data_IF_396091893795
#
_entry.id   IF_396091893795
#
_cell.length_a   1.000
_cell.length_b   1.000
_cell.length_c   1.000
_cell.angle_alpha   90.00
_cell.angle_beta   90.00
_cell.angle_gamma   90.00
#
_symmetry.space_group_name_H-M   'P 1'
#
loop_
_entity.id
_entity.type
_entity.pdbx_description
1 polymer ?
#
# COMPACT_ATOMS: atom_id res chain seq x y z
N UNK A 1 22.06 0.54 -9.05
CA UNK A 1 21.31 0.68 -7.56
C UNK A 1 20.02 -0.22 -6.93
N UNK A 2 19.42 0.27 -7.93
CA UNK A 2 17.96 -0.75 -7.63
C UNK A 2 17.84 -2.01 -8.01
N UNK A 3 18.91 -2.80 -8.06
CA UNK A 3 18.95 -4.36 -8.67
C UNK A 3 18.27 -4.97 -7.72
N UNK A 4 18.58 -5.04 -6.09
CA UNK A 4 18.17 -5.99 -5.74
C UNK A 4 16.95 -5.82 -4.59
N UNK A 5 15.91 -4.66 -5.22
CA UNK A 5 14.71 -4.65 -5.31
C UNK A 5 13.63 -4.94 -6.24
N UNK A 6 14.00 -5.23 -7.55
CA UNK A 6 13.34 -6.06 -8.24
C UNK A 6 13.12 -7.31 -7.99
N UNK A 7 11.50 -7.40 -8.03
CA UNK A 7 11.41 -8.81 -7.84
C UNK A 7 12.17 -10.18 -8.71
N UNK A 8 11.74 -11.06 -8.71
CA UNK A 8 12.33 -12.76 -9.52
C UNK A 8 11.39 -13.06 -10.31
N UNK A 9 10.48 -11.75 -10.53
CA UNK A 9 9.67 -12.49 -11.49
C UNK A 9 8.73 -11.19 -12.11
N UNK A 10 7.64 -11.50 -12.32
CA UNK A 10 6.45 -10.02 -13.05
C UNK A 10 6.51 -9.06 -11.98
N UNK A 11 6.45 -7.79 -12.53
CA UNK A 11 6.60 -6.64 -11.69
C UNK A 11 7.83 -5.91 -11.92
N UNK A 12 8.81 -6.19 -12.64
CA UNK A 12 10.11 -5.03 -12.72
C UNK A 12 9.58 -3.71 -12.99
N UNK A 13 8.66 -3.52 -14.22
CA UNK A 13 8.54 -2.23 -14.45
C UNK A 13 7.79 -1.42 -13.49
N UNK A 14 7.05 -1.87 -12.83
CA UNK A 14 6.43 -0.72 -11.70
C UNK A 14 7.50 -0.75 -10.47
N UNK A 15 7.97 -1.55 -10.31
CA UNK A 15 9.21 -1.32 -9.07
C UNK A 15 10.60 -0.42 -9.71
N UNK A 16 10.59 -0.71 -10.70
CA UNK A 16 11.83 0.56 -11.82
C UNK A 16 11.16 1.62 -11.57
N UNK A 17 9.67 2.09 -12.12
CA UNK A 17 9.17 3.12 -12.32
C UNK A 17 9.36 4.02 -10.87
N UNK A 18 8.81 3.00 -9.85
CA UNK A 18 8.69 3.98 -7.90
C UNK A 18 10.08 3.99 -7.61
N UNK A 19 10.82 2.83 -7.89
CA UNK A 19 12.03 3.63 -7.47
C UNK A 19 12.93 4.54 -8.20
N UNK A 20 12.94 4.84 -9.32
CA UNK A 20 13.74 6.18 -9.53
C UNK A 20 12.90 7.05 -9.53
N UNK A 21 11.50 7.36 -9.31
CA UNK A 21 10.64 8.44 -8.64
C UNK A 21 11.09 8.89 -7.33
N UNK A 22 11.30 8.42 -6.66
CA UNK A 22 11.68 8.17 -5.34
C UNK A 22 13.59 8.66 -5.26
N UNK A 23 13.78 7.97 -6.01
CA UNK A 23 15.39 8.76 -6.54
C UNK A 23 15.23 10.60 -7.07
N UNK A 24 14.66 10.95 -7.47
CA UNK A 24 14.15 11.93 -7.98
C UNK A 24 14.98 11.94 -9.49
N UNK A 25 15.26 10.75 -10.07
CA UNK A 25 15.48 10.92 -11.54
C UNK A 25 14.31 11.53 -12.05
N UNK A 26 14.44 11.84 -13.34
CA UNK A 26 13.45 12.70 -14.29
C UNK A 26 13.47 11.19 -15.34
N UNK A 27 11.92 11.55 -15.07
CA UNK A 27 10.69 10.27 -16.01
C UNK A 27 10.07 10.85 -16.91
N UNK A 28 10.11 10.16 -18.19
CA UNK A 28 9.34 10.92 -19.52
C UNK A 28 8.06 9.57 -20.01
N UNK A 29 7.72 10.00 -20.15
CA UNK A 29 6.55 8.94 -21.33
C UNK A 29 6.48 9.32 -22.46
N UNK A 30 7.01 8.22 -23.26
CA UNK A 30 7.49 7.97 -24.44
C UNK A 30 6.27 6.92 -25.53
N UNK A 31 5.69 7.89 -26.54
CA UNK A 31 4.31 6.95 -27.04
C UNK A 31 4.95 5.60 -27.63
N UNK A 32 4.77 4.72 -27.33
CA UNK A 32 4.99 3.14 -27.87
C UNK A 32 3.90 2.71 -29.02
N UNK A 33 4.31 2.27 -30.01
CA UNK A 33 3.25 1.38 -30.91
C UNK A 33 3.50 -0.17 -30.35
N UNK A 34 2.12 -0.81 -29.64
CA UNK A 34 2.30 -2.12 -28.84
C UNK A 34 1.42 -3.26 -30.25
N UNK A 35 1.93 -4.23 -30.58
CA UNK A 35 1.65 -4.74 -31.58
C UNK A 35 0.40 -5.87 -30.65
N UNK A 36 -0.26 -6.39 -31.33
CA UNK A 36 -0.83 -8.12 -30.89
C UNK A 36 -0.15 -9.01 -30.25
N UNK A 37 -0.71 -9.32 -29.62
CA UNK A 37 0.28 -10.37 -28.83
C UNK A 37 -0.33 -11.89 -30.14
N UNK A 38 1.19 -12.50 -30.21
CA UNK A 38 0.78 -13.69 -31.06
C UNK A 38 1.01 -14.71 -29.31
N UNK A 39 0.02 -16.14 -29.75
CA UNK A 39 -0.05 -17.16 -28.58
C UNK A 39 -1.43 -16.20 -26.86
N UNK A 40 -1.15 -17.54 -26.49
CA UNK A 40 -1.79 -17.15 -24.79
C UNK A 40 -0.72 -16.73 -23.81
N UNK A 41 -1.64 -15.99 -22.94
CA UNK A 41 -0.69 -15.80 -22.14
C UNK A 41 -0.16 -16.61 -20.92
N UNK A 42 1.09 -16.75 -20.35
CA UNK A 42 1.44 -17.53 -19.33
C UNK A 42 0.92 -17.02 -17.76
N UNK A 43 0.41 -16.02 -17.89
CA UNK A 43 -0.18 -15.02 -16.55
C UNK A 43 -1.37 -15.86 -16.24
N UNK A 44 -0.67 -16.28 -15.13
CA UNK A 44 -2.48 -16.92 -13.87
C UNK A 44 -2.32 -15.85 -13.44
N UNK A 45 -4.15 -15.64 -13.11
CA UNK A 45 -4.67 -14.30 -12.66
C UNK A 45 -4.30 -14.64 -11.05
N UNK A 46 -4.67 -16.09 -10.41
CA UNK A 46 -4.41 -16.12 -9.16
C UNK A 46 -3.53 -16.08 -8.40
N UNK A 47 -2.54 -17.16 -9.16
CA UNK A 47 -1.29 -17.65 -8.37
C UNK A 47 -0.07 -15.92 -8.71
N UNK A 48 0.04 -15.86 -10.17
CA UNK A 48 0.79 -14.02 -10.13
C UNK A 48 -0.23 -12.87 -9.58
N UNK A 49 -1.45 -12.59 -9.73
CA UNK A 49 -1.77 -11.87 -8.61
C UNK A 49 -1.75 -11.71 -7.18
N UNK A 50 -1.70 -12.99 -6.73
CA UNK A 50 -1.78 -12.80 -5.23
C UNK A 50 0.40 -12.36 -5.50
N UNK A 51 0.92 -12.84 -5.49
CA UNK A 51 2.28 -12.52 -6.10
C UNK A 51 2.82 -10.88 -6.07
N UNK A 52 1.99 -10.16 -7.49
CA UNK A 52 1.84 -9.21 -7.61
C UNK A 52 1.27 -7.90 -5.90
N UNK A 53 0.20 -8.72 -5.68
CA UNK A 53 -0.06 -7.87 -4.90
C UNK A 53 1.02 -7.86 -3.42
N UNK A 54 1.50 -8.78 -3.27
CA UNK A 54 2.58 -9.04 -2.22
C UNK A 54 3.67 -7.92 -2.48
N UNK A 55 4.00 -8.24 -3.58
CA UNK A 55 5.02 -6.79 -4.30
C UNK A 55 4.70 -5.49 -3.73
N UNK A 56 2.72 -5.25 -4.44
CA UNK A 56 2.35 -3.86 -4.06
C UNK A 56 2.59 -3.80 -3.08
N UNK A 57 2.47 -4.59 -1.83
CA UNK A 57 2.26 -4.39 -0.73
C UNK A 57 3.83 -3.98 -0.01
N UNK A 58 4.65 -5.09 -0.27
CA UNK A 58 6.22 -4.84 0.14
C UNK A 58 6.68 -3.06 -0.34
N UNK A 59 6.39 -2.84 -1.81
CA UNK A 59 7.21 -1.09 -2.08
C UNK A 59 6.14 -0.56 -1.80
N UNK A 60 5.21 -0.97 -2.16
CA UNK A 60 4.09 0.42 -1.05
C UNK A 60 4.62 0.25 0.22
N UNK A 61 4.73 -0.65 1.49
CA UNK A 61 5.19 -0.26 2.80
C UNK A 61 6.75 0.13 2.69
N UNK A 62 7.38 -0.21 1.88
CA UNK A 62 8.84 0.48 2.30
C UNK A 62 8.67 1.66 1.29
N UNK A 63 8.10 2.07 0.54
CA UNK A 63 8.12 3.73 -0.01
C UNK A 63 7.36 4.96 0.52
N UNK A 64 5.95 4.28 0.47
CA UNK A 64 5.07 5.30 1.33
C UNK A 64 3.44 4.33 2.21
N UNK A 65 4.37 4.06 3.36
CA UNK A 65 3.47 3.18 4.28
C UNK A 65 1.88 3.34 4.62
N UNK A 66 1.79 5.33 4.75
CA UNK A 66 0.47 5.68 4.83
C UNK A 66 -0.37 5.65 3.61
N UNK A 67 0.26 5.22 2.46
CA UNK A 67 -1.23 5.30 1.67
C UNK A 67 -1.60 3.80 1.58
N UNK A 68 -1.34 2.81 1.95
CA UNK A 68 -1.52 1.55 2.65
C UNK A 68 -2.91 1.50 4.04
N UNK A 69 -1.51 2.37 5.31
CA UNK A 69 -2.32 1.73 6.55
C UNK A 69 -4.16 2.93 6.91
N UNK A 70 -3.49 4.32 5.72
CA UNK A 70 -4.91 4.92 6.02
C UNK A 70 -6.27 4.49 5.59
N UNK A 71 -5.96 4.33 4.13
CA UNK A 71 -7.42 3.48 3.98
C UNK A 71 -8.20 2.07 4.75
N UNK A 72 -7.19 1.77 5.08
CA UNK A 72 -7.29 0.46 6.17
C UNK A 72 -7.80 0.96 8.03
N UNK A 73 -7.32 2.12 8.18
CA UNK A 73 -7.53 2.75 9.38
C UNK A 73 -8.81 3.14 9.06
N UNK A 74 -9.10 4.07 7.89
CA UNK A 74 -10.66 4.95 7.81
C UNK A 74 -12.06 3.80 7.40
N UNK A 75 -11.51 2.50 6.93
CA UNK A 75 -12.69 1.78 6.91
C UNK A 75 -12.78 0.89 7.66
N UNK A 76 -12.08 0.58 8.86
CA UNK A 76 -11.98 0.31 10.65
C UNK A 76 -13.04 1.46 11.01
N UNK A 77 -13.20 2.39 10.82
CA UNK A 77 -13.35 3.75 11.82
C UNK A 77 -14.77 3.89 11.08
N UNK A 78 -14.85 3.84 9.63
CA UNK A 78 -15.96 3.97 9.18
C UNK A 78 -17.05 2.79 9.23
N UNK A 79 -16.91 1.66 9.61
CA UNK A 79 -17.52 0.47 9.94
C UNK A 79 -17.80 0.77 11.50
N UNK A 80 -16.86 1.01 12.59
CA UNK A 80 -16.84 1.41 13.80
C UNK A 80 -18.13 2.67 14.08
N UNK A 81 -18.09 3.79 13.59
CA UNK A 81 -18.71 4.82 13.23
C UNK A 81 -20.45 4.09 12.72
N UNK A 82 -20.29 3.68 11.82
CA UNK A 82 -21.81 3.19 11.65
C UNK A 82 -22.37 2.53 12.19
N UNK A 83 -21.71 1.19 12.59
CA UNK A 83 -21.75 -0.12 13.51
C UNK A 83 -22.07 0.96 15.25
N UNK A 84 -21.50 1.96 15.54
CA UNK A 84 -21.77 2.76 16.61
C UNK A 84 -23.43 3.61 16.96
N UNK A 85 -23.47 4.21 15.93
CA UNK A 85 -24.83 4.83 14.89
C UNK A 85 -25.85 3.69 15.07
N UNK A 86 -25.67 2.84 14.26
CA UNK A 86 -26.98 1.52 14.25
C UNK A 86 -26.91 1.12 15.95
N UNK A 87 -26.37 1.11 16.63
CA UNK A 87 -26.49 0.20 18.08
C UNK A 87 -27.10 1.77 18.78
N UNK A 88 -26.41 2.42 18.50
CA UNK A 88 -27.44 3.88 19.77
C UNK A 88 -28.66 3.84 18.90
N UNK A 89 -29.13 3.89 18.09
CA UNK A 89 -30.20 3.94 17.59
C UNK A 89 -31.04 2.95 17.79
N UNK A 90 -30.70 1.70 17.76
CA UNK A 90 -31.28 0.32 18.38
C UNK A 90 -32.00 0.28 19.72
N UNK A 91 -30.13 0.71 20.56
CA UNK A 91 -30.40 0.18 21.97
C UNK A 91 -30.03 1.10 22.73
N UNK A 92 -29.71 2.21 22.22
CA UNK A 92 -28.79 3.97 23.29
C UNK A 92 -27.71 3.29 23.76
N UNK A 93 -27.31 2.26 23.41
CA UNK A 93 -25.82 2.27 23.87
C UNK A 93 -24.22 2.03 23.20
N UNK A 94 -23.38 2.57 23.63
CA UNK A 94 -22.10 1.61 22.96
C UNK A 94 -21.46 0.66 23.34
N UNK A 95 -21.30 -0.03 22.20
CA UNK A 95 -20.93 -1.73 22.35
C UNK A 95 -19.26 -2.17 22.26
N UNK A 96 -18.85 -3.17 23.12
CA UNK A 96 -17.51 -3.59 23.00
C UNK A 96 -16.89 -3.40 21.92
N UNK A 97 -17.70 -3.78 20.91
CA UNK A 97 -16.91 -3.86 19.57
C UNK A 97 -17.07 -2.47 18.49
N UNK A 98 -18.14 -1.58 18.92
CA UNK A 98 -17.87 -0.34 18.47
C UNK A 98 -16.53 0.15 18.92
N UNK A 99 -16.68 -0.07 20.29
CA UNK A 99 -14.79 0.72 21.02
C UNK A 99 -14.14 -0.31 19.85
N UNK A 100 -13.88 -1.27 20.03
CA UNK A 100 -13.08 -2.34 19.38
C UNK A 100 -12.30 -1.91 18.09
N UNK A 101 -13.52 -1.58 16.96
CA UNK A 101 -13.79 -1.51 15.87
C UNK A 101 -12.62 0.61 15.55
N UNK A 102 -13.37 1.20 16.42
CA UNK A 102 -12.32 2.63 16.37
C UNK A 102 -11.17 2.42 17.44
N UNK A 103 -11.02 2.06 17.77
CA UNK A 103 -9.70 1.81 18.50
C UNK A 103 -8.53 1.18 17.29
N UNK A 104 -8.84 0.17 16.98
CA UNK A 104 -8.18 -0.67 15.94
C UNK A 104 -7.88 0.59 15.05
N UNK A 105 -9.21 1.03 14.74
CA UNK A 105 -8.94 2.26 13.43
C UNK A 105 -7.63 3.08 13.96
N UNK A 106 -7.57 3.85 15.22
CA UNK A 106 -6.87 4.65 15.85
C UNK A 106 -5.32 3.81 16.25
N UNK A 107 -5.13 2.79 16.13
CA UNK A 107 -3.44 1.68 16.24
C UNK A 107 -3.39 1.45 14.97
N UNK A 108 -4.36 1.54 13.66
CA UNK A 108 -3.59 1.18 12.24
C UNK A 108 -3.07 2.68 11.80
N UNK A 109 -4.05 3.36 12.16
CA UNK A 109 -3.57 4.99 11.64
C UNK A 109 -1.95 5.39 12.82
N UNK A 110 -2.24 4.88 13.72
CA UNK A 110 -0.89 5.07 14.45
C UNK A 110 0.68 4.16 14.10
N UNK A 111 0.39 3.18 13.40
CA UNK A 111 1.03 2.55 12.92
C UNK A 111 1.76 2.66 11.85
N UNK A 112 0.94 3.30 10.91
CA UNK A 112 0.79 3.90 9.84
C UNK A 112 1.98 5.12 9.85
N UNK A 113 1.45 5.95 10.77
CA UNK A 113 2.52 7.29 11.03
C UNK A 113 3.99 6.85 11.75
N UNK A 114 3.80 5.85 11.92
CA UNK A 114 5.21 5.22 12.64
C UNK A 114 6.41 4.59 11.57
N UNK A 115 5.32 4.16 10.55
CA UNK A 115 6.02 3.55 9.46
C UNK A 115 6.30 4.50 8.56
N UNK A 116 6.22 6.12 8.23
CA UNK A 116 6.21 6.39 7.64
C UNK A 116 7.51 7.10 8.22
N UNK A 117 7.66 7.72 9.38
CA UNK A 117 8.47 8.06 10.05
C UNK A 117 9.78 7.42 10.11
N UNK A 118 9.66 5.75 10.38
CA UNK A 118 10.80 4.86 9.80
C UNK A 118 11.31 4.74 8.70
N UNK A 119 10.12 5.44 7.48
CA UNK A 119 11.02 4.81 6.22
C UNK A 119 11.32 6.87 5.65
N UNK A 120 10.94 7.66 6.20
CA UNK A 120 11.52 8.90 6.06
C UNK A 120 13.27 8.65 6.66
N UNK A 121 13.40 8.53 7.63
CA UNK A 121 14.59 8.19 8.63
C UNK A 121 15.83 7.55 7.50
N UNK A 122 15.17 6.20 7.33
CA UNK A 122 15.60 5.11 6.58
C UNK A 122 16.40 5.41 4.90
N UNK A 123 15.44 6.69 4.62
CA UNK A 123 16.11 7.51 3.34
C UNK A 123 16.94 8.84 3.59
N UNK A 124 16.94 9.21 4.70
CA UNK A 124 17.47 10.63 4.72
C UNK A 124 19.09 10.33 5.12
N UNK A 125 19.05 8.98 5.76
CA UNK A 125 20.60 8.54 6.02
C UNK A 125 21.26 8.17 4.97
N UNK A 126 20.62 7.46 3.66
CA UNK A 126 20.92 7.53 2.31
C UNK A 126 21.69 8.77 1.46
N UNK A 127 20.87 10.18 1.95
CA UNK A 127 21.00 11.27 1.15
C UNK A 127 22.37 11.75 1.72
N UNK A 128 22.83 11.06 2.78
CA UNK A 128 24.32 12.22 3.46
C UNK A 128 25.53 11.77 3.58
N UNK A 129 25.74 10.09 2.69
CA UNK A 129 27.07 9.78 2.42
C UNK A 129 26.98 10.10 0.65
#
# INVERSE_FOLDING_TARGET
EFLHLLPNGFSYPTTSTMAFFRAGYAVAYLPIHVLKREGESHINIWKDGVRFLLIIFKVGTLYSPLKLFIPISLLHGAIGLSYYAYTFITVGRFTNMSAMLLSSAVIIFLIGLISEQITALLYQDKSRK
#
